data_IF_762360537455
#
_entry.id   IF_762360537455
#
_cell.length_a   1.000
_cell.length_b   1.000
_cell.length_c   1.000
_cell.angle_alpha   90.00
_cell.angle_beta   90.00
_cell.angle_gamma   90.00
#
_symmetry.space_group_name_H-M   'P 1'
#
loop_
_entity.id
_entity.type
_entity.pdbx_description
1 polymer ?
#
# COMPACT_ATOMS: atom_id res chain seq x y z
N UNK A 1 10.67 -13.84 3.98
CA UNK A 1 11.05 -13.10 2.94
C UNK A 1 12.00 -12.68 2.75
N UNK A 2 13.48 -13.06 2.02
CA UNK A 2 14.68 -12.69 1.96
C UNK A 2 14.68 -10.70 1.65
N UNK A 3 15.68 -9.93 2.27
CA UNK A 3 15.18 -8.38 1.85
C UNK A 3 16.57 -8.09 0.87
N UNK A 4 15.63 -7.70 -0.28
CA UNK A 4 16.28 -7.19 -1.21
C UNK A 4 15.57 -5.87 -1.03
N UNK A 5 16.44 -4.68 -1.30
CA UNK A 5 16.36 -3.41 -0.83
C UNK A 5 16.37 -3.03 -2.46
N UNK A 6 15.66 -1.55 -3.13
CA UNK A 6 15.51 -1.01 -4.19
C UNK A 6 15.67 0.82 -4.26
N UNK A 7 16.58 0.98 -5.09
CA UNK A 7 16.61 2.56 -5.03
C UNK A 7 15.60 3.38 -5.09
N UNK A 8 14.35 3.41 -5.77
CA UNK A 8 13.24 3.89 -6.22
C UNK A 8 12.12 2.40 -6.10
N UNK A 9 11.13 2.59 -5.03
CA UNK A 9 9.78 1.94 -5.84
C UNK A 9 7.95 2.64 -5.76
N UNK A 10 7.96 1.93 -6.45
CA UNK A 10 6.08 2.47 -7.05
C UNK A 10 5.48 1.56 -6.84
N UNK A 11 4.82 1.76 -5.28
CA UNK A 11 3.33 1.11 -5.35
C UNK A 11 2.14 1.55 -5.79
N UNK A 12 1.82 0.94 -6.68
CA UNK A 12 0.42 1.10 -7.55
C UNK A 12 -0.59 0.71 -7.27
N UNK A 13 -2.10 1.29 -7.80
CA UNK A 13 -3.36 1.07 -7.62
C UNK A 13 -3.45 0.57 -6.16
N UNK A 14 -3.34 1.26 -4.86
CA UNK A 14 -3.45 1.48 -3.43
C UNK A 14 -5.02 2.32 -3.39
N UNK A 15 -6.32 1.14 -3.68
CA UNK A 15 -7.26 1.65 -4.26
C UNK A 15 -8.05 1.06 -3.16
N UNK A 16 -9.73 1.33 -2.96
CA UNK A 16 -10.43 0.59 -2.19
C UNK A 16 -10.97 -0.04 -3.09
N UNK A 17 -11.22 -1.49 -2.45
CA UNK A 17 -11.74 -2.82 -2.71
C UNK A 17 -10.17 -3.71 -3.60
N UNK A 18 -9.14 -3.12 -3.81
CA UNK A 18 -8.18 -3.23 -3.84
C UNK A 18 -6.76 -3.86 -3.29
N UNK A 19 -6.83 -3.13 -2.44
CA UNK A 19 -5.78 -2.97 -0.84
C UNK A 19 -7.36 -2.75 0.35
N UNK A 20 -6.84 -3.32 0.99
CA UNK A 20 -6.76 -4.49 1.50
C UNK A 20 -7.62 -5.52 0.36
N UNK A 21 -7.22 -7.00 -0.57
CA UNK A 21 -7.67 -8.24 -1.02
C UNK A 21 -8.03 -9.26 0.43
N UNK A 22 -9.42 -8.48 0.85
CA UNK A 22 -9.88 -9.42 1.73
C UNK A 22 -11.44 -10.09 1.53
N UNK A 23 -11.40 -11.25 2.46
CA UNK A 23 -12.39 -12.39 2.67
C UNK A 23 -13.46 -11.46 3.01
N UNK A 24 -14.82 -11.85 2.53
CA UNK A 24 -16.13 -10.94 3.31
C UNK A 24 -16.26 -11.16 4.21
N UNK A 25 -17.09 -10.71 5.05
CA UNK A 25 -17.00 -10.46 6.59
C UNK A 25 -18.26 -11.49 6.76
N UNK A 26 -19.21 -11.57 6.20
CA UNK A 26 -20.44 -12.66 5.74
C UNK A 26 -19.95 -14.27 5.58
N UNK A 27 -18.79 -14.44 4.94
CA UNK A 27 -17.96 -15.82 4.88
C UNK A 27 -17.24 -16.34 6.08
N UNK A 28 -16.31 -15.17 6.50
CA UNK A 28 -15.45 -15.42 7.30
C UNK A 28 -14.84 -14.36 7.95
N UNK A 29 -15.42 -13.79 9.08
CA UNK A 29 -15.09 -12.37 9.94
C UNK A 29 -13.46 -12.68 10.97
N UNK A 30 -13.07 -13.46 11.17
CA UNK A 30 -11.22 -14.19 11.36
C UNK A 30 -10.60 -14.27 10.35
N UNK A 31 -11.16 -14.97 9.45
CA UNK A 31 -10.05 -14.87 8.14
C UNK A 31 -9.92 -13.44 7.84
N UNK A 32 -11.18 -12.38 7.58
CA UNK A 32 -10.97 -11.75 6.86
C UNK A 32 -10.39 -10.53 8.42
N UNK A 33 -10.00 -10.60 9.44
CA UNK A 33 -9.01 -9.72 10.27
C UNK A 33 -7.79 -10.06 9.91
N UNK A 34 -7.71 -11.57 9.53
CA UNK A 34 -6.30 -11.97 8.96
C UNK A 34 -5.66 -11.28 7.85
N UNK A 35 -6.62 -11.37 6.56
CA UNK A 35 -6.50 -10.72 5.78
C UNK A 35 -5.91 -9.34 5.65
N UNK A 36 -6.83 -8.30 5.93
CA UNK A 36 -6.22 -7.35 6.80
C UNK A 36 -5.17 -6.82 7.52
N UNK A 37 -4.62 -8.05 8.47
CA UNK A 37 -3.19 -7.62 9.09
C UNK A 37 -2.21 -7.92 7.92
N UNK A 38 -2.86 -9.01 6.93
CA UNK A 38 -1.62 -9.71 6.15
C UNK A 38 -1.34 -8.65 5.10
N UNK A 39 -2.36 -8.12 4.40
CA UNK A 39 -2.26 -6.63 3.51
C UNK A 39 -1.80 -5.63 3.86
N UNK A 40 -1.79 -5.21 5.11
CA UNK A 40 -1.07 -3.85 5.77
C UNK A 40 -0.02 -4.23 5.72
N UNK A 41 0.72 -5.14 6.44
CA UNK A 41 2.11 -6.05 6.42
C UNK A 41 2.96 -5.83 5.24
N UNK A 42 2.12 -6.64 4.05
CA UNK A 42 2.95 -6.42 2.71
C UNK A 42 2.60 -5.00 2.37
N UNK A 43 1.61 -3.90 2.24
CA UNK A 43 2.04 -2.77 2.26
C UNK A 43 2.99 -2.06 2.94
N UNK A 44 3.33 -1.97 4.16
CA UNK A 44 4.47 -1.59 4.81
C UNK A 44 5.64 -2.33 4.59
N UNK A 45 5.81 -3.53 4.07
CA UNK A 45 7.15 -4.21 3.44
C UNK A 45 7.22 -3.19 2.16
N UNK A 46 6.14 -3.19 1.43
CA UNK A 46 6.32 -2.30 -0.34
C UNK A 46 7.10 -1.39 -0.12
N UNK A 47 6.31 -0.45 0.85
CA UNK A 47 6.73 1.26 1.15
C UNK A 47 8.20 1.43 2.11
N UNK A 48 8.34 0.50 2.46
CA UNK A 48 9.95 0.40 3.14
C UNK A 48 11.39 -0.05 2.39
N UNK A 49 10.69 -0.75 1.12
CA UNK A 49 11.51 -1.37 0.50
C UNK A 49 12.57 0.32 -0.32
N UNK A 50 12.20 1.12 -0.54
CA UNK A 50 12.81 2.33 -0.85
C UNK A 50 13.53 2.69 -0.19
N UNK A 51 14.93 3.04 -0.82
CA UNK A 51 15.84 3.48 -0.05
C UNK A 51 16.24 4.65 -0.65
N UNK A 52 15.39 5.61 -1.70
CA UNK A 52 15.95 7.40 -2.36
C UNK A 52 14.52 7.49 -2.27
N UNK A 53 13.56 6.96 -3.38
CA UNK A 53 12.33 7.35 -3.61
C UNK A 53 10.68 6.52 -3.66
N UNK A 54 9.97 6.39 -3.12
CA UNK A 54 8.30 5.76 -2.65
C UNK A 54 7.63 6.68 -3.70
N UNK A 55 6.78 6.07 -4.39
CA UNK A 55 5.69 6.60 -5.32
C UNK A 55 4.82 5.63 -4.89
N UNK A 56 3.75 6.04 -4.55
CA UNK A 56 2.14 5.70 -4.36
C UNK A 56 1.58 6.29 -4.80
N UNK A 57 0.73 5.12 -6.08
CA UNK A 57 -0.24 5.86 -7.04
C UNK A 57 -1.98 4.83 -6.20
N UNK A 58 -2.81 6.02 -6.88
CA UNK A 58 -4.09 5.25 -6.45
C UNK A 58 -5.11 6.14 -7.68
N UNK A 59 -6.40 5.28 -7.94
CA UNK A 59 -7.17 5.98 -9.01
C UNK A 59 -8.39 5.61 -8.28
N UNK A 60 -9.39 6.65 -8.17
CA UNK A 60 -10.77 7.04 -7.69
C UNK A 60 -10.55 7.17 -6.20
N UNK A 61 -11.39 5.99 -5.87
CA UNK A 61 -11.34 6.26 -3.72
C UNK A 61 -9.75 5.41 -3.31
N UNK A 62 -9.13 5.97 -2.48
CA UNK A 62 -8.18 5.54 -1.67
C UNK A 62 -8.25 4.53 -1.11
N UNK A 63 -7.33 3.75 -0.78
CA UNK A 63 -7.91 2.06 -0.27
C UNK A 63 -7.61 3.20 1.19
N UNK A 64 -8.44 2.63 2.20
CA UNK A 64 -8.35 2.87 3.65
C UNK A 64 -7.02 2.84 4.49
N UNK A 65 -6.30 2.10 3.65
CA UNK A 65 -4.96 2.33 5.01
C UNK A 65 -4.24 3.44 4.32
N UNK A 66 -4.73 4.37 3.45
CA UNK A 66 -4.05 5.67 2.77
C UNK A 66 -4.74 6.43 4.09
N UNK A 67 -5.90 6.20 4.48
CA UNK A 67 -6.20 7.80 5.74
C UNK A 67 -5.56 8.66 6.06
N UNK A 68 -5.75 9.66 6.30
CA UNK A 68 -5.19 11.09 5.98
C UNK A 68 -4.01 10.90 6.36
N UNK A 69 -3.06 10.37 6.13
CA UNK A 69 -1.40 10.35 6.26
C UNK A 69 -1.39 11.52 4.97
N UNK A 70 -1.78 13.00 6.11
CA UNK A 70 -1.28 13.90 4.54
C UNK A 70 -0.27 14.07 4.03
N UNK A 71 -0.65 13.88 2.82
CA UNK A 71 0.32 13.44 1.83
C UNK A 71 0.92 14.68 1.53
N UNK A 72 2.27 14.69 1.92
CA UNK A 72 3.28 15.45 1.62
C UNK A 72 3.56 14.82 0.25
N UNK A 73 2.98 15.93 -0.35
CA UNK A 73 3.29 15.63 -1.96
C UNK A 73 4.01 14.84 -2.27
N UNK A 74 4.04 13.95 -2.78
CA UNK A 74 5.28 13.13 -3.61
C UNK A 74 5.60 13.67 -5.33
N UNK A 75 5.28 15.36 -4.86
CA UNK A 75 6.49 15.92 -5.95
C UNK A 75 7.60 15.91 -5.55
N UNK A 76 8.58 14.84 -5.97
CA UNK A 76 9.73 14.90 -5.90
C UNK A 76 10.14 13.89 -7.93
N UNK A 77 9.36 14.35 -8.84
CA UNK A 77 9.99 14.24 -10.08
C UNK A 77 10.40 15.29 -10.87
N UNK A 78 11.34 15.81 -10.12
CA UNK A 78 12.07 17.03 -11.12
C UNK A 78 11.76 16.51 -12.68
N UNK A 79 11.11 16.66 -13.84
CA UNK A 79 11.92 16.37 -14.85
C UNK A 79 13.24 17.56 -15.37
N UNK A 80 13.98 16.63 -16.04
CA UNK A 80 14.71 17.06 -16.64
C UNK A 80 14.81 18.26 -17.83
#
# INVERSE_FOLDING_TARGET
>A
MEGVEFRCVAVAGVNDGTVPAVTPVVVDAQQRQEDVNSELSLLFVACTRARVALRVSRHGEPSPFLAPARARSAERVRPA
#
